data_IF_214586742886
#
_entry.id   IF_214586742886
#
_cell.length_a   1.000
_cell.length_b   1.000
_cell.length_c   1.000
_cell.angle_alpha   90.00
_cell.angle_beta   90.00
_cell.angle_gamma   90.00
#
_symmetry.space_group_name_H-M   'P 1'
#
loop_
_entity.id
_entity.type
_entity.pdbx_description
1 polymer ?
#
# COMPACT_ATOMS: atom_id res chain seq x y z
N UNK A 1 4.45 18.15 -17.65
CA UNK A 1 4.74 16.57 -17.71
C UNK A 1 6.22 16.50 -17.44
N UNK A 2 7.11 15.59 -16.82
CA UNK A 2 8.05 15.78 -15.74
C UNK A 2 9.25 15.08 -16.80
N UNK A 3 8.85 14.07 -17.30
CA UNK A 3 9.60 13.00 -18.20
C UNK A 3 9.48 13.35 -19.44
N UNK A 4 10.37 13.08 -20.41
CA UNK A 4 10.86 13.90 -21.70
C UNK A 4 9.88 12.66 -22.78
N UNK A 5 10.07 11.32 -22.15
CA UNK A 5 9.38 10.43 -22.89
C UNK A 5 7.91 10.44 -22.66
N UNK A 6 7.53 11.20 -21.41
CA UNK A 6 6.46 11.32 -20.82
C UNK A 6 6.11 9.85 -20.05
N UNK A 7 4.51 9.47 -20.27
CA UNK A 7 3.97 7.93 -19.43
C UNK A 7 4.68 6.80 -19.95
N UNK A 8 5.08 5.59 -19.48
CA UNK A 8 5.16 4.44 -19.83
C UNK A 8 4.84 4.08 -20.98
N UNK A 9 4.78 2.93 -21.62
CA UNK A 9 4.40 2.41 -22.88
C UNK A 9 3.18 1.33 -22.15
N UNK A 10 2.12 1.57 -21.32
CA UNK A 10 0.90 1.07 -20.94
C UNK A 10 -0.03 1.40 -20.77
N UNK A 11 -1.24 1.32 -20.80
CA UNK A 11 -2.39 2.04 -20.21
C UNK A 11 -2.01 2.90 -18.62
N UNK A 12 -3.11 3.77 -18.61
CA UNK A 12 -2.94 4.62 -17.26
C UNK A 12 -3.47 3.54 -16.13
N UNK A 13 -4.73 2.55 -16.31
CA UNK A 13 -5.59 2.29 -15.53
C UNK A 13 -5.76 0.88 -14.78
N UNK A 14 -5.03 0.61 -14.20
CA UNK A 14 -4.97 1.21 -12.46
C UNK A 14 -3.47 1.53 -12.58
N UNK A 15 -2.85 2.49 -11.90
CA UNK A 15 -1.38 2.59 -11.96
C UNK A 15 -0.84 1.11 -11.28
N UNK A 16 0.45 0.89 -11.82
CA UNK A 16 0.84 0.10 -11.46
C UNK A 16 1.75 0.36 -10.46
N UNK A 17 2.50 1.63 -10.21
CA UNK A 17 3.22 1.58 -9.00
C UNK A 17 2.25 2.04 -7.47
N UNK A 18 1.31 2.24 -7.68
CA UNK A 18 -0.29 2.80 -6.42
C UNK A 18 -0.49 1.01 -6.42
N UNK A 19 -0.59 -0.07 -7.13
CA UNK A 19 -0.74 -1.29 -7.13
C UNK A 19 0.18 -2.17 -6.18
N UNK A 20 1.37 -1.82 -6.65
CA UNK A 20 2.91 -2.31 -6.06
C UNK A 20 2.96 -1.85 -4.02
N UNK A 21 2.35 -0.27 -4.21
CA UNK A 21 2.67 0.10 -2.82
C UNK A 21 1.56 -0.11 -1.76
N UNK A 22 0.06 -0.14 -2.56
CA UNK A 22 -0.40 -0.77 -1.86
C UNK A 22 -0.57 -1.99 -1.01
N UNK A 23 -0.02 -2.97 -2.00
CA UNK A 23 0.20 -4.41 -1.99
C UNK A 23 1.35 -4.45 -0.43
N UNK A 24 2.78 -3.99 -0.70
CA UNK A 24 3.55 -3.34 0.12
C UNK A 24 3.03 -3.27 1.26
N UNK A 25 2.60 -1.81 1.36
CA UNK A 25 1.96 -1.36 2.81
C UNK A 25 1.11 -2.71 3.28
N UNK A 26 0.05 -3.03 2.67
CA UNK A 26 -0.82 -4.41 3.25
C UNK A 26 -0.26 -4.85 4.15
N UNK A 27 1.39 -5.47 4.18
CA UNK A 27 2.43 -6.48 3.82
C UNK A 27 2.61 -6.04 5.47
N UNK A 28 3.26 -4.85 5.26
CA UNK A 28 3.83 -4.37 6.15
C UNK A 28 2.88 -3.71 7.58
N UNK A 29 1.81 -3.42 7.06
CA UNK A 29 0.85 -2.97 8.26
C UNK A 29 0.11 -4.39 9.36
N UNK A 30 0.66 -5.34 8.45
CA UNK A 30 -0.18 -6.36 8.88
C UNK A 30 0.98 -6.82 9.61
N UNK A 31 2.39 -6.47 9.67
CA UNK A 31 3.36 -7.62 9.78
C UNK A 31 3.96 -7.08 11.06
N UNK A 32 4.08 -5.23 11.08
CA UNK A 32 4.20 -4.60 12.29
C UNK A 32 3.04 -4.16 13.55
N UNK A 33 3.05 -3.74 14.27
CA UNK A 33 2.84 -3.27 15.71
C UNK A 33 2.18 -2.02 15.17
N UNK A 34 1.08 -0.98 15.63
CA UNK A 34 0.85 0.23 15.49
C UNK A 34 1.96 0.35 16.94
N UNK A 35 2.45 1.73 16.61
CA UNK A 35 2.98 2.37 18.15
C UNK A 35 4.07 3.68 17.43
N UNK A 36 4.50 3.84 18.69
CA UNK A 36 5.98 5.44 18.37
C UNK A 36 7.15 5.20 17.84
N UNK A 37 7.70 5.81 17.43
CA UNK A 37 8.99 5.35 17.25
C UNK A 37 10.03 6.86 17.82
N UNK A 38 10.14 6.97 18.93
CA UNK A 38 10.80 7.93 19.24
C UNK A 38 11.82 8.73 18.86
N UNK A 39 13.00 7.81 18.80
CA UNK A 39 13.86 8.46 17.86
C UNK A 39 14.19 8.15 16.84
N UNK A 40 13.02 8.62 15.82
CA UNK A 40 12.43 8.69 14.60
C UNK A 40 11.43 9.71 14.37
N UNK A 41 11.44 10.18 15.57
CA UNK A 41 10.18 11.69 15.60
C UNK A 41 8.83 10.90 15.23
N UNK A 42 8.59 9.85 15.28
CA UNK A 42 7.26 8.61 14.34
C UNK A 42 6.28 8.53 15.71
N UNK A 43 4.80 9.18 15.65
CA UNK A 43 4.20 9.14 16.38
C UNK A 43 3.38 7.23 16.25
N UNK A 44 3.06 7.18 14.88
CA UNK A 44 2.86 5.69 14.70
C UNK A 44 3.32 5.32 13.08
N UNK A 45 3.58 4.70 13.32
CA UNK A 45 4.03 3.57 11.89
C UNK A 45 3.38 3.10 11.44
N UNK A 46 1.86 3.37 11.59
CA UNK A 46 0.96 2.87 10.92
C UNK A 46 1.11 3.90 9.75
N UNK A 47 0.59 5.03 10.15
CA UNK A 47 0.49 5.87 9.42
C UNK A 47 1.40 6.56 8.64
N UNK A 48 3.07 6.22 9.24
CA UNK A 48 4.13 6.55 8.05
C UNK A 48 4.18 5.72 7.09
N UNK A 49 3.79 4.27 7.29
CA UNK A 49 3.05 3.65 6.19
C UNK A 49 2.11 3.87 4.93
N UNK A 50 1.65 4.41 5.80
CA UNK A 50 0.03 4.87 4.42
C UNK A 50 0.50 5.95 4.03
N UNK A 51 1.25 7.03 4.52
CA UNK A 51 1.96 8.18 4.21
C UNK A 51 3.08 7.96 2.97
N UNK A 52 3.87 6.69 3.41
CA UNK A 52 5.10 6.58 2.34
C UNK A 52 4.31 5.53 0.93
N UNK A 53 2.79 5.29 1.08
CA UNK A 53 2.30 4.21 0.11
C UNK A 53 1.61 5.32 -0.19
N UNK A 54 0.85 6.43 0.30
CA UNK A 54 0.11 7.92 -0.84
C UNK A 54 1.33 8.75 -1.69
N UNK A 55 2.77 8.49 -0.86
CA UNK A 55 3.16 9.17 -1.34
C UNK A 55 4.23 8.68 -2.46
N UNK A 56 4.23 7.04 -3.35
CA UNK A 56 4.62 6.66 -3.82
C UNK A 56 3.53 6.86 -5.09
N UNK A 57 2.32 7.02 -4.91
CA UNK A 57 1.16 6.71 -5.71
C UNK A 57 1.12 8.36 -6.55
N UNK A 58 1.33 9.31 -5.22
CA UNK A 58 0.52 10.27 -5.74
C UNK A 58 2.22 11.12 -6.55
N UNK A 59 3.12 10.60 -6.36
CA UNK A 59 4.36 10.98 -7.23
C UNK A 59 4.14 11.20 -8.58
N UNK A 60 3.45 9.90 -8.94
CA UNK A 60 3.03 9.70 -10.18
C UNK A 60 2.19 10.88 -10.96
N UNK A 61 1.07 10.88 -9.96
CA UNK A 61 0.35 12.48 -10.41
C UNK A 61 1.12 13.37 -10.73
N UNK A 62 2.30 13.85 -9.55
CA UNK A 62 3.43 15.18 -9.85
C UNK A 62 3.61 15.19 -11.14
N UNK A 63 4.18 13.69 -11.06
CA UNK A 63 5.07 13.43 -12.81
C UNK A 63 4.24 13.66 -14.21
N UNK A 64 2.74 14.08 -13.73
CA UNK A 64 1.89 13.87 -15.12
C UNK A 64 1.31 12.99 -15.48
N UNK A 65 1.64 11.57 -14.92
CA UNK A 65 1.63 10.52 -15.84
C UNK A 65 0.30 9.63 -15.08
N UNK A 66 0.11 9.64 -14.14
CA UNK A 66 -0.93 9.11 -13.39
C UNK A 66 -2.23 9.77 -12.94
N UNK A 67 -3.90 9.67 -13.66
CA UNK A 67 -4.46 10.24 -12.90
C UNK A 67 -5.05 10.06 -11.40
N UNK A 68 -5.84 10.84 -10.27
CA UNK A 68 -5.90 10.56 -9.48
C UNK A 68 -6.42 9.24 -9.34
N UNK A 69 -7.57 8.89 -10.39
CA UNK A 69 -8.85 7.28 -10.32
C UNK A 69 -7.66 6.73 -10.19
N UNK A 70 -6.55 6.06 -11.04
CA UNK A 70 -5.83 5.15 -11.56
C UNK A 70 -4.98 4.97 -9.99
N UNK A 71 -4.55 5.62 -9.06
CA UNK A 71 -3.94 5.89 -8.17
C UNK A 71 -5.08 5.17 -6.88
N UNK A 72 -5.80 5.57 -7.03
CA UNK A 72 -6.97 5.34 -5.43
C UNK A 72 -7.42 3.63 -6.02
N UNK A 73 -7.74 3.62 -7.36
CA UNK A 73 -8.29 2.04 -7.82
C UNK A 73 -6.81 1.14 -7.75
N UNK A 74 -5.33 1.78 -7.51
CA UNK A 74 -4.21 1.22 -7.77
C UNK A 74 -4.35 0.24 -6.28
N UNK A 75 -4.08 1.59 -5.07
CA UNK A 75 -3.87 1.34 -3.84
C UNK A 75 -4.55 0.27 -3.29
N UNK A 76 -6.36 0.82 -3.92
CA UNK A 76 -7.18 -0.30 -3.25
C UNK A 76 -7.00 -2.43 -3.46
N UNK A 77 -6.66 -2.43 -4.83
CA UNK A 77 -6.20 -3.41 -5.56
C UNK A 77 -5.43 -4.11 -5.01
N UNK A 78 -3.75 -3.24 -4.93
CA UNK A 78 -2.73 -4.23 -4.11
C UNK A 78 -2.86 -4.61 -2.64
N UNK A 79 -3.89 -3.43 -1.81
CA UNK A 79 -4.17 -3.98 -0.89
C UNK A 79 -5.03 -5.34 -0.45
N UNK A 80 -6.51 -4.99 -1.49
CA UNK A 80 -6.69 -6.01 -1.44
C UNK A 80 -6.12 -7.82 -1.90
N UNK A 81 -4.99 -7.68 -2.81
CA UNK A 81 -3.92 -8.64 -3.31
C UNK A 81 -3.06 -9.60 -1.94
N UNK A 82 -2.79 -8.14 -1.32
CA UNK A 82 -1.77 -8.07 0.26
C UNK A 82 -2.46 -8.86 0.93
N UNK A 83 -3.69 -8.74 1.42
CA UNK A 83 -4.68 -9.61 1.99
C UNK A 83 -5.21 -11.14 2.32
N UNK A 84 -5.29 -11.43 0.91
CA UNK A 84 -5.30 -12.08 -0.07
C UNK A 84 -4.72 -13.56 0.18
N UNK A 85 -2.87 -12.50 -0.44
CA UNK A 85 -1.58 -13.77 -0.14
C UNK A 85 -1.58 -13.48 1.44
N UNK A 86 -1.66 -13.29 1.99
CA UNK A 86 -1.37 -13.51 4.10
C UNK A 86 -2.26 -14.39 4.16
N UNK A 87 -3.92 -14.26 4.00
CA UNK A 87 -4.76 -15.70 4.04
C UNK A 87 -4.11 -16.63 3.84
N UNK A 88 -3.57 -16.83 2.42
CA UNK A 88 -3.38 -18.10 1.90
C UNK A 88 -2.14 -18.56 2.44
N UNK A 89 -1.41 -17.54 3.15
CA UNK A 89 -0.13 -17.99 3.57
C UNK A 89 -0.06 -18.67 5.10
N UNK A 90 -1.24 -17.87 6.15
CA UNK A 90 -1.23 -18.25 7.17
C UNK A 90 -2.01 -19.44 7.29
N UNK A 91 -3.07 -19.94 6.24
CA UNK A 91 -3.53 -21.17 6.05
C UNK A 91 -2.40 -22.68 5.41
N UNK A 92 -1.09 -22.00 5.22
CA UNK A 92 -0.25 -22.83 4.82
C UNK A 92 1.26 -22.68 5.84
N UNK A 93 1.26 -22.23 6.83
CA UNK A 93 2.16 -22.36 7.98
C UNK A 93 1.71 -22.69 8.72
N UNK A 94 2.78 -23.58 9.47
CA UNK A 94 1.97 -24.12 11.16
C UNK A 94 2.47 -23.08 12.06
N UNK A 95 3.50 -22.00 12.28
CA UNK A 95 3.52 -21.01 12.82
C UNK A 95 2.20 -20.46 13.15
N UNK A 96 1.43 -20.23 14.27
CA UNK A 96 0.21 -19.19 14.54
C UNK A 96 0.64 -17.89 13.87
N UNK A 97 0.54 -17.38 12.58
CA UNK A 97 0.43 -16.40 12.32
C UNK A 97 -0.74 -15.22 13.07
N UNK A 98 -0.54 -14.58 14.02
CA UNK A 98 -1.68 -14.07 14.61
C UNK A 98 -2.58 -12.96 13.72
N UNK A 99 -3.75 -13.09 14.21
CA UNK A 99 -5.01 -12.51 13.24
C UNK A 99 -4.39 -10.77 12.95
N UNK A 100 -3.34 -10.60 12.38
CA UNK A 100 -3.37 -8.98 12.24
C UNK A 100 -4.65 -8.66 11.59
N UNK A 101 -5.42 -7.30 12.50
CA UNK A 101 -6.10 -6.20 11.54
C UNK A 101 -5.18 -5.19 11.56
N UNK A 102 -5.22 -4.55 10.39
CA UNK A 102 -4.61 -2.87 10.22
C UNK A 102 -6.22 -2.32 9.34
N UNK A 103 -5.95 -0.57 9.64
CA UNK A 103 -6.72 0.08 9.06
C UNK A 103 -5.95 0.12 7.58
N UNK A 104 -6.85 -0.15 6.60
CA UNK A 104 -6.59 0.20 5.33
C UNK A 104 -6.47 1.72 4.73
N UNK A 105 -5.83 1.45 3.67
CA UNK A 105 -5.91 2.86 2.80
C UNK A 105 -7.62 4.08 2.96
N UNK A 106 -8.56 3.23 2.68
CA UNK A 106 -10.08 3.55 2.40
C UNK A 106 -10.18 3.87 3.59
N UNK A 107 -9.86 3.61 5.08
CA UNK A 107 -10.07 3.49 6.45
C UNK A 107 -10.78 2.13 6.80
N UNK A 108 -11.30 1.48 5.97
CA UNK A 108 -11.52 -0.32 6.23
C UNK A 108 -10.58 -0.86 6.89
N UNK A 109 -11.27 -1.50 8.14
CA UNK A 109 -10.42 -2.32 9.40
C UNK A 109 -10.01 -3.50 7.81
N UNK A 110 -8.96 -4.19 7.69
CA UNK A 110 -8.58 -5.81 7.55
C UNK A 110 -8.50 -6.43 7.82
N UNK A 111 -8.99 -7.84 8.18
CA UNK A 111 -8.11 -8.80 8.67
C UNK A 111 -7.42 -10.07 8.54
N UNK A 112 -6.56 -10.72 8.59
CA UNK A 112 -6.13 -11.68 7.71
C UNK A 112 -5.74 -13.06 8.90
#
# INVERSE_FOLDING_TARGET
MTYAEGSPLHPDYPSGHATIAGACAGILLAWFADGPLPALEITSVHDEIRQMMWALAVGRSWAGIHSRSSLLTGLQLGMAHSVAFLRNLKARTPEPLGGASFVGFDGVIRTV
#
